data_IF_035649253263
#
_entry.id   IF_035649253263
#
_cell.length_a   1.000
_cell.length_b   1.000
_cell.length_c   1.000
_cell.angle_alpha   90.00
_cell.angle_beta   90.00
_cell.angle_gamma   90.00
#
_symmetry.space_group_name_H-M   'P 1'
#
loop_
_entity.id
_entity.type
_entity.pdbx_description
1 polymer ?
#
# COMPACT_ATOMS: atom_id res chain seq x y z
N UNK A 1 -14.51 34.15 -63.10
CA UNK A 1 -13.76 34.70 -62.00
C UNK A 1 -13.27 34.47 -61.38
N UNK A 2 -11.85 34.62 -61.76
CA UNK A 2 -10.75 33.84 -61.18
C UNK A 2 -9.93 34.13 -59.66
N UNK A 3 -10.28 33.56 -58.30
CA UNK A 3 -9.83 33.81 -57.06
C UNK A 3 -8.41 33.88 -57.40
N UNK A 4 -7.25 35.12 -57.17
CA UNK A 4 -6.30 34.84 -57.04
C UNK A 4 -5.47 33.42 -55.77
N UNK A 5 -4.39 33.06 -56.02
CA UNK A 5 -4.02 32.38 -55.38
C UNK A 5 -3.08 32.80 -53.87
N UNK A 6 -3.89 33.05 -53.31
CA UNK A 6 -3.91 33.35 -51.66
C UNK A 6 -3.72 32.13 -50.50
N UNK A 7 -3.05 32.12 -49.70
CA UNK A 7 -3.24 31.07 -48.55
C UNK A 7 -4.48 31.61 -47.85
N UNK A 8 -5.34 30.55 -48.10
CA UNK A 8 -6.83 30.70 -47.47
C UNK A 8 -6.67 30.70 -45.81
N UNK A 9 -5.29 30.38 -45.36
CA UNK A 9 -5.78 29.78 -43.62
C UNK A 9 -5.26 31.49 -43.43
N UNK A 10 -4.29 32.57 -43.77
CA UNK A 10 -3.90 33.84 -43.76
C UNK A 10 -4.82 34.96 -43.90
N UNK A 11 -5.29 34.35 -45.00
CA UNK A 11 -6.75 35.02 -45.35
C UNK A 11 -8.41 35.19 -44.51
N UNK A 12 -7.95 33.93 -43.75
CA UNK A 12 -9.29 34.02 -42.82
C UNK A 12 -8.77 34.62 -41.62
N UNK A 13 -7.75 34.79 -41.13
CA UNK A 13 -6.79 35.10 -39.77
C UNK A 13 -7.09 36.54 -39.98
N UNK A 14 -6.67 37.12 -41.27
CA UNK A 14 -6.70 38.77 -41.95
C UNK A 14 -7.94 38.97 -41.42
N UNK A 15 -9.36 38.60 -41.90
CA UNK A 15 -10.20 39.03 -41.87
C UNK A 15 -11.15 38.41 -40.44
N UNK A 16 -10.63 37.96 -40.08
CA UNK A 16 -10.97 37.22 -38.42
C UNK A 16 -10.11 38.88 -37.13
N UNK A 17 -9.28 39.51 -37.78
CA UNK A 17 -8.59 40.79 -37.32
C UNK A 17 -9.46 41.94 -37.73
N UNK A 18 -10.38 41.66 -39.21
CA UNK A 18 -10.99 42.55 -39.41
C UNK A 18 -10.74 43.62 -40.54
N UNK A 19 -9.84 43.29 -41.57
CA UNK A 19 -9.04 43.92 -42.58
C UNK A 19 -10.23 43.58 -43.47
N UNK A 20 -10.49 44.08 -44.60
CA UNK A 20 -11.14 43.77 -45.64
C UNK A 20 -10.83 43.12 -46.41
N UNK A 21 -11.43 41.40 -46.77
CA UNK A 21 -10.69 40.54 -48.02
C UNK A 21 -10.30 41.01 -48.92
N UNK A 22 -10.71 42.30 -49.66
CA UNK A 22 -9.90 43.03 -50.71
C UNK A 22 -8.65 43.29 -50.40
N UNK A 23 -8.23 43.78 -49.03
CA UNK A 23 -6.59 44.38 -48.23
C UNK A 23 -6.07 43.38 -48.15
N UNK A 24 -6.78 42.33 -47.56
CA UNK A 24 -6.06 41.38 -47.22
C UNK A 24 -5.29 40.48 -48.34
N UNK A 25 -6.48 40.02 -49.46
CA UNK A 25 -6.04 39.69 -50.77
C UNK A 25 -4.87 39.98 -51.33
N UNK A 26 -4.65 41.91 -51.13
CA UNK A 26 -3.40 42.52 -52.15
C UNK A 26 -2.40 42.06 -51.19
N UNK A 27 -2.31 42.47 -49.61
CA UNK A 27 -1.14 42.30 -48.33
C UNK A 27 -0.98 40.90 -48.47
N UNK A 28 -1.85 39.87 -49.23
CA UNK A 28 -0.85 38.54 -49.06
C UNK A 28 0.21 38.05 -50.24
N UNK A 29 -0.66 39.11 -51.47
CA UNK A 29 -0.04 39.12 -52.67
C UNK A 29 1.04 40.24 -52.46
N UNK A 30 1.84 40.92 -51.39
CA UNK A 30 2.27 41.98 -51.60
C UNK A 30 3.60 41.43 -50.83
N UNK A 31 3.34 40.60 -50.03
CA UNK A 31 4.06 39.73 -48.92
C UNK A 31 4.37 38.80 -49.34
N UNK A 32 4.28 38.41 -50.26
CA UNK A 32 4.24 36.59 -51.10
C UNK A 32 3.85 35.48 -50.39
N UNK A 33 2.66 36.07 -49.19
CA UNK A 33 1.98 34.67 -48.71
C UNK A 33 2.99 34.22 -47.56
N UNK A 34 3.90 34.99 -47.41
CA UNK A 34 5.21 34.16 -46.25
C UNK A 34 4.54 34.51 -44.48
N UNK A 35 3.84 35.17 -44.09
CA UNK A 35 3.45 34.73 -42.47
C UNK A 35 2.44 36.12 -42.33
N UNK A 36 1.70 35.75 -41.53
CA UNK A 36 0.52 37.31 -41.05
C UNK A 36 0.76 38.31 -40.56
N UNK A 37 2.05 38.17 -40.11
CA UNK A 37 2.57 39.28 -39.44
C UNK A 37 3.21 40.38 -41.00
N UNK A 38 4.11 39.89 -41.99
CA UNK A 38 4.02 40.43 -42.91
C UNK A 38 3.20 40.81 -43.90
N UNK A 39 2.06 40.42 -43.79
CA UNK A 39 0.99 41.04 -44.21
C UNK A 39 0.25 42.17 -43.66
N UNK A 40 0.22 42.06 -42.29
CA UNK A 40 0.21 43.83 -41.75
C UNK A 40 0.94 44.48 -41.53
N UNK A 41 2.10 44.20 -41.90
CA UNK A 41 3.30 45.23 -42.18
C UNK A 41 3.41 45.72 -43.61
N UNK A 42 2.57 45.09 -44.06
CA UNK A 42 2.51 45.69 -45.50
C UNK A 42 0.88 46.40 -45.70
N UNK A 43 0.08 46.18 -45.04
CA UNK A 43 -0.87 47.12 -44.60
C UNK A 43 -0.41 48.13 -44.45
N UNK A 44 0.36 47.87 -43.28
CA UNK A 44 0.93 49.82 -42.33
C UNK A 44 1.41 50.25 -43.60
N UNK A 45 2.57 49.90 -44.15
CA UNK A 45 3.11 50.76 -45.01
C UNK A 45 1.99 50.82 -46.28
N UNK A 46 1.03 50.69 -46.49
CA UNK A 46 0.65 50.59 -47.74
C UNK A 46 -1.07 51.01 -47.03
N UNK A 47 -1.28 51.33 -45.86
CA UNK A 47 -2.90 51.44 -45.78
C UNK A 47 -3.68 52.79 -45.95
N UNK A 48 -2.78 53.86 -47.03
CA UNK A 48 -2.98 55.32 -47.17
C UNK A 48 -3.59 55.40 -48.31
N UNK A 49 -2.94 53.89 -48.89
CA UNK A 49 -3.68 54.35 -50.91
C UNK A 49 -4.92 53.88 -50.82
N UNK A 50 -6.06 55.39 -51.74
CA UNK A 50 -6.97 55.43 -51.91
C UNK A 50 -7.48 53.85 -52.80
N UNK A 51 -6.47 53.29 -53.18
CA UNK A 51 -7.12 52.14 -54.60
C UNK A 51 -6.76 50.22 -52.95
N UNK A 52 -6.35 50.35 -52.24
CA UNK A 52 -6.26 49.61 -51.52
C UNK A 52 -7.39 48.36 -51.08
N UNK A 53 -8.56 48.95 -51.51
CA UNK A 53 -9.94 48.48 -51.32
C UNK A 53 -10.22 48.03 -52.49
N UNK A 54 -9.84 48.64 -53.59
CA UNK A 54 -10.27 47.78 -55.06
C UNK A 54 -10.16 46.17 -55.36
N UNK A 55 -10.49 45.56 -55.32
CA UNK A 55 -10.27 44.27 -55.43
C UNK A 55 -9.73 43.93 -57.58
N UNK A 56 -8.24 44.19 -57.08
CA UNK A 56 -7.85 44.18 -58.50
C UNK A 56 -7.72 42.76 -59.15
N UNK A 57 -8.22 43.55 -60.17
CA UNK A 57 -9.25 42.69 -61.94
C UNK A 57 -7.68 42.49 -62.35
N UNK A 58 -7.20 41.30 -62.63
CA UNK A 58 -5.85 40.85 -63.26
C UNK A 58 -6.48 40.06 -64.33
N UNK A 59 -6.20 40.90 -65.91
CA UNK A 59 -6.41 40.36 -66.81
C UNK A 59 -5.34 39.63 -67.02
N UNK A 60 -5.11 38.07 -67.25
CA UNK A 60 -4.32 37.25 -67.39
C UNK A 60 -4.25 37.64 -68.97
N UNK A 61 -3.55 37.94 -69.69
CA UNK A 61 -2.78 38.00 -71.13
C UNK A 61 -2.22 36.24 -70.79
N UNK A 62 -3.56 35.13 -71.43
CA UNK A 62 -2.95 33.71 -71.81
C UNK A 62 -1.99 33.55 -73.45
N UNK A 63 -1.41 34.01 -73.56
CA UNK A 63 -0.55 33.37 -74.66
C UNK A 63 -0.74 31.81 -74.74
N UNK A 64 -1.54 31.38 -75.50
CA UNK A 64 -2.09 30.20 -75.73
C UNK A 64 -1.40 29.84 -76.30
N UNK A 65 -0.32 29.48 -76.45
CA UNK A 65 0.84 28.30 -77.27
C UNK A 65 0.43 26.86 -77.37
N UNK A 66 0.10 26.54 -77.95
CA UNK A 66 -0.16 25.04 -78.28
C UNK A 66 0.82 23.72 -77.71
N UNK A 67 -0.47 22.89 -76.99
CA UNK A 67 0.38 21.76 -76.38
C UNK A 67 0.79 20.92 -76.97
N UNK A 68 2.11 20.57 -76.86
CA UNK A 68 2.61 19.24 -77.43
C UNK A 68 2.52 18.40 -75.96
N UNK A 69 2.25 16.88 -76.70
CA UNK A 69 1.97 16.01 -75.65
C UNK A 69 3.65 15.78 -74.69
N UNK A 70 3.23 16.03 -73.61
CA UNK A 70 4.71 15.44 -72.69
C UNK A 70 5.38 13.93 -72.87
N UNK A 71 6.52 13.93 -73.66
CA UNK A 71 7.07 11.91 -73.67
C UNK A 71 7.47 12.44 -72.11
N UNK A 72 6.51 11.20 -71.68
CA UNK A 72 6.69 10.33 -70.45
C UNK A 72 8.15 9.78 -70.82
N UNK A 73 9.36 9.96 -69.65
CA UNK A 73 10.70 9.06 -70.22
C UNK A 73 10.27 7.71 -69.00
N UNK A 74 11.21 6.66 -69.39
CA UNK A 74 11.20 5.32 -68.87
C UNK A 74 11.33 5.26 -67.51
N UNK A 75 12.42 6.40 -66.72
CA UNK A 75 13.02 6.74 -65.47
C UNK A 75 11.53 7.19 -64.73
N UNK A 76 10.73 8.14 -65.43
CA UNK A 76 9.29 8.44 -64.57
C UNK A 76 8.43 7.68 -64.83
N UNK A 77 8.26 6.79 -65.23
CA UNK A 77 7.35 5.67 -65.32
C UNK A 77 7.94 4.64 -64.32
N UNK A 78 9.26 4.00 -64.46
CA UNK A 78 9.68 3.42 -63.21
C UNK A 78 9.70 3.77 -61.82
N UNK A 79 9.98 4.74 -61.72
CA UNK A 79 9.75 6.06 -59.85
C UNK A 79 8.42 6.00 -59.73
N UNK A 80 7.79 6.13 -60.23
CA UNK A 80 6.03 5.96 -60.38
C UNK A 80 5.78 4.61 -60.00
N UNK A 81 5.84 3.45 -60.71
CA UNK A 81 6.07 2.30 -60.22
C UNK A 81 6.42 1.99 -58.94
N UNK A 82 7.88 2.07 -58.62
CA UNK A 82 8.40 1.90 -57.21
C UNK A 82 7.57 2.40 -56.42
N UNK A 83 7.34 3.69 -56.40
CA UNK A 83 6.51 4.33 -55.55
C UNK A 83 5.47 3.69 -54.94
N UNK A 84 4.29 3.46 -56.04
CA UNK A 84 3.08 2.65 -56.23
C UNK A 84 3.47 0.96 -55.50
N UNK A 85 4.51 0.13 -55.50
CA UNK A 85 4.95 -0.86 -55.23
C UNK A 85 4.88 -0.88 -53.56
N UNK A 86 5.93 0.82 -53.44
CA UNK A 86 6.62 0.90 -52.01
C UNK A 86 5.16 1.11 -51.16
N UNK A 87 4.42 2.33 -51.94
CA UNK A 87 2.91 2.11 -51.06
C UNK A 87 1.90 1.18 -50.95
N UNK A 88 1.82 0.09 -51.76
CA UNK A 88 1.41 -0.67 -52.08
C UNK A 88 2.17 -2.04 -50.71
N UNK A 89 3.45 -2.32 -50.46
CA UNK A 89 4.33 -3.14 -49.61
C UNK A 89 3.72 -2.21 -47.86
N UNK A 90 4.36 -1.10 -47.74
CA UNK A 90 3.83 -0.25 -46.46
C UNK A 90 2.42 0.15 -46.21
N UNK A 91 1.46 -0.35 -46.60
CA UNK A 91 -0.27 -0.04 -46.16
C UNK A 91 -0.70 -0.77 -45.19
N UNK A 92 0.01 -2.51 -45.47
CA UNK A 92 0.25 -3.83 -44.20
C UNK A 92 0.37 -3.47 -42.98
N UNK A 93 2.12 -2.96 -43.49
CA UNK A 93 2.86 -2.83 -42.24
C UNK A 93 2.34 -1.56 -41.44
N UNK A 94 1.81 -0.83 -41.70
CA UNK A 94 1.02 0.75 -41.35
C UNK A 94 -0.15 0.72 -40.79
N UNK A 95 -0.62 -1.00 -41.07
CA UNK A 95 -2.42 -1.18 -40.42
C UNK A 95 -1.97 -1.97 -39.32
N UNK A 96 -0.75 -2.64 -39.66
CA UNK A 96 -0.01 -3.86 -38.77
C UNK A 96 0.33 -3.00 -37.31
N UNK A 97 1.03 -2.16 -37.41
CA UNK A 97 1.49 -1.06 -36.58
C UNK A 97 0.48 -0.78 -35.24
N UNK A 98 -0.44 -0.40 -35.34
CA UNK A 98 -1.38 0.03 -33.61
C UNK A 98 -1.46 -1.75 -33.46
N UNK A 99 -1.82 -2.45 -33.95
CA UNK A 99 -2.23 -4.01 -33.57
C UNK A 99 -1.04 -4.54 -32.68
N UNK A 100 0.12 -4.20 -33.19
CA UNK A 100 1.63 -4.42 -32.47
C UNK A 100 1.73 -3.58 -31.36
N UNK A 101 1.98 -2.25 -31.31
CA UNK A 101 1.31 -1.98 -29.97
C UNK A 101 0.77 -1.66 -29.05
N UNK A 102 -0.51 -2.62 -29.54
CA UNK A 102 -1.94 -2.94 -28.63
C UNK A 102 -1.39 -4.50 -27.62
N UNK A 103 -0.87 -5.36 -28.64
CA UNK A 103 -0.33 -6.43 -28.54
C UNK A 103 0.80 -6.26 -27.26
N UNK A 104 1.39 -5.59 -27.30
CA UNK A 104 3.08 -4.79 -26.26
C UNK A 104 2.25 -4.58 -24.86
N UNK A 105 1.36 -3.50 -25.37
CA UNK A 105 0.41 -3.08 -24.14
C UNK A 105 -0.10 -4.31 -23.55
N UNK A 106 -0.73 -5.48 -24.27
CA UNK A 106 -1.60 -6.57 -23.57
C UNK A 106 0.03 -7.21 -22.76
N UNK A 107 0.77 -7.40 -23.74
CA UNK A 107 1.77 -8.88 -22.91
C UNK A 107 2.75 -7.95 -21.81
N UNK A 108 2.62 -6.42 -22.01
CA UNK A 108 3.29 -5.82 -20.74
C UNK A 108 2.58 -5.94 -19.02
N UNK A 109 1.21 -5.67 -19.90
CA UNK A 109 0.01 -6.13 -18.37
C UNK A 109 0.55 -7.08 -17.97
N UNK A 110 0.39 -7.99 -18.57
CA UNK A 110 0.22 -9.67 -18.11
C UNK A 110 1.59 -9.81 -17.52
N UNK A 111 2.90 -9.65 -18.28
CA UNK A 111 4.10 -9.67 -18.02
C UNK A 111 4.24 -9.36 -16.35
N UNK A 112 3.66 -7.95 -16.38
CA UNK A 112 3.96 -7.02 -14.75
C UNK A 112 2.59 -7.86 -13.69
N UNK A 113 1.62 -8.26 -13.97
CA UNK A 113 0.59 -9.24 -12.88
C UNK A 113 1.32 -10.51 -12.76
N UNK A 114 2.07 -11.08 -14.20
CA UNK A 114 2.95 -12.68 -13.44
C UNK A 114 4.16 -11.88 -12.32
N UNK A 115 4.72 -10.81 -12.60
CA UNK A 115 5.88 -10.37 -12.24
C UNK A 115 5.24 -9.93 -10.69
N UNK A 116 4.44 -10.13 -10.26
CA UNK A 116 3.75 -9.53 -8.80
C UNK A 116 3.54 -10.45 -8.29
N UNK A 117 2.56 -11.96 -9.11
CA UNK A 117 2.84 -12.85 -8.13
C UNK A 117 3.72 -13.40 -8.10
N UNK A 118 4.73 -13.89 -8.65
CA UNK A 118 6.38 -14.34 -8.57
C UNK A 118 7.00 -13.73 -7.20
N UNK A 119 7.02 -12.16 -6.95
CA UNK A 119 7.25 -11.32 -6.14
C UNK A 119 6.31 -11.94 -4.63
N UNK A 120 5.30 -12.38 -4.90
CA UNK A 120 4.19 -12.51 -4.06
C UNK A 120 4.74 -13.64 -3.06
N UNK A 121 4.89 -14.97 -3.97
CA UNK A 121 5.11 -16.04 -3.57
C UNK A 121 6.90 -16.56 -2.92
N UNK A 122 7.68 -15.29 -4.10
CA UNK A 122 8.48 -15.27 -3.19
C UNK A 122 9.05 -14.76 -1.71
N UNK A 123 7.90 -13.60 -1.49
CA UNK A 123 7.73 -13.21 -0.15
C UNK A 123 6.98 -14.05 0.92
N UNK A 124 6.34 -14.84 0.50
CA UNK A 124 5.21 -16.14 1.45
C UNK A 124 6.47 -17.43 1.30
N UNK A 125 6.90 -17.13 0.30
CA UNK A 125 8.18 -18.53 0.74
C UNK A 125 9.11 -17.87 2.13
N UNK A 126 9.90 -16.83 1.56
CA UNK A 126 10.71 -16.18 3.11
C UNK A 126 10.15 -15.60 3.82
N UNK A 127 8.52 -15.58 4.31
CA UNK A 127 8.21 -15.65 5.44
C UNK A 127 8.05 -17.16 6.26
N UNK A 128 7.56 -17.76 5.86
CA UNK A 128 7.60 -19.66 5.62
C UNK A 128 8.67 -20.32 6.18
N UNK A 129 9.85 -19.34 5.03
CA UNK A 129 11.17 -20.46 5.66
C UNK A 129 11.81 -19.35 7.30
N UNK A 130 11.59 -17.83 7.39
CA UNK A 130 11.68 -17.61 8.14
C UNK A 130 11.07 -18.07 10.02
N UNK A 131 9.72 -18.15 9.56
CA UNK A 131 9.27 -19.11 10.42
C UNK A 131 9.68 -20.37 10.70
N UNK A 132 10.15 -20.95 9.49
CA UNK A 132 10.80 -22.46 9.99
C UNK A 132 11.99 -22.50 10.67
N UNK A 133 12.69 -21.40 10.40
CA UNK A 133 14.08 -21.20 11.23
C UNK A 133 13.94 -20.89 12.34
N UNK A 134 13.03 -20.01 12.52
CA UNK A 134 12.92 -19.48 13.82
C UNK A 134 12.64 -20.33 14.71
N UNK A 135 11.33 -21.78 14.61
CA UNK A 135 11.02 -22.70 14.98
C UNK A 135 12.00 -23.44 15.66
N UNK A 136 13.35 -23.78 14.59
CA UNK A 136 14.66 -24.71 14.95
C UNK A 136 15.41 -24.34 15.43
N UNK A 137 15.53 -23.17 15.80
CA UNK A 137 16.50 -22.47 16.48
C UNK A 137 15.98 -22.28 17.84
N UNK A 138 14.22 -22.13 17.72
CA UNK A 138 13.68 -22.31 19.29
C UNK A 138 13.91 -23.67 20.29
N UNK A 139 13.79 -24.67 19.18
CA UNK A 139 14.02 -26.28 19.48
C UNK A 139 15.77 -26.28 19.85
N UNK A 140 17.21 -25.85 18.85
CA UNK A 140 18.20 -25.94 19.21
C UNK A 140 18.38 -25.21 20.67
N UNK A 141 17.67 -24.44 21.02
CA UNK A 141 17.87 -23.39 22.28
C UNK A 141 17.44 -24.56 23.31
N UNK A 142 16.02 -24.77 23.09
CA UNK A 142 15.68 -26.04 24.06
C UNK A 142 15.86 -27.04 24.79
N UNK A 143 17.39 -27.71 23.90
CA UNK A 143 18.15 -28.53 23.36
C UNK A 143 18.92 -28.41 24.40
N UNK A 144 19.67 -27.73 24.00
CA UNK A 144 20.97 -26.97 24.65
C UNK A 144 20.50 -26.82 26.39
N UNK A 145 19.06 -25.78 26.79
CA UNK A 145 18.68 -26.25 27.95
C UNK A 145 18.85 -27.10 29.07
N UNK A 146 18.08 -28.25 28.21
CA UNK A 146 17.95 -29.76 28.44
C UNK A 146 19.27 -30.14 28.71
N UNK A 147 20.20 -30.19 27.68
CA UNK A 147 21.48 -30.68 27.75
C UNK A 147 21.96 -30.33 28.88
N UNK A 148 22.42 -28.66 29.33
CA UNK A 148 22.80 -28.29 30.66
C UNK A 148 21.91 -28.50 31.69
N UNK A 149 20.73 -28.56 31.91
CA UNK A 149 20.01 -29.43 33.22
C UNK A 149 20.54 -30.74 33.23
N UNK A 150 20.44 -31.63 32.08
CA UNK A 150 20.86 -32.79 32.61
C UNK A 150 22.05 -32.82 33.28
N UNK A 151 23.26 -32.10 32.24
CA UNK A 151 24.59 -32.16 32.95
C UNK A 151 24.81 -31.56 34.45
N UNK A 152 23.95 -30.58 35.32
CA UNK A 152 23.73 -29.94 35.94
C UNK A 152 23.46 -31.10 37.42
N UNK A 153 22.32 -31.82 36.41
CA UNK A 153 21.82 -33.08 37.69
C UNK A 153 22.64 -34.06 37.64
N UNK A 154 23.58 -34.44 36.61
CA UNK A 154 24.85 -35.35 37.11
C UNK A 154 26.29 -35.09 38.03
N UNK A 155 26.26 -33.51 37.72
CA UNK A 155 26.93 -32.81 38.72
C UNK A 155 27.15 -33.03 40.23
N UNK A 156 25.16 -32.11 40.37
CA UNK A 156 24.50 -32.72 41.65
C UNK A 156 24.74 -33.79 42.13
N UNK A 157 24.73 -34.97 41.20
CA UNK A 157 24.66 -36.32 41.80
C UNK A 157 26.06 -36.44 42.32
N UNK A 158 27.27 -36.33 41.29
CA UNK A 158 28.33 -36.38 41.71
C UNK A 158 28.45 -36.25 42.86
N UNK A 159 28.11 -34.86 43.49
CA UNK A 159 28.68 -33.74 44.29
C UNK A 159 28.03 -34.45 45.72
N UNK A 160 26.99 -34.80 45.37
CA UNK A 160 25.80 -35.58 46.32
C UNK A 160 26.49 -37.23 46.76
N UNK A 161 26.78 -37.45 45.48
CA UNK A 161 27.91 -39.20 46.44
C UNK A 161 29.49 -38.51 46.83
N UNK A 162 30.16 -37.22 46.16
CA UNK A 162 31.20 -36.96 46.80
C UNK A 162 31.18 -36.51 48.33
N UNK A 163 29.60 -35.91 48.84
CA UNK A 163 29.79 -35.59 50.24
C UNK A 163 28.98 -36.67 50.67
N UNK A 164 28.33 -37.71 50.63
CA UNK A 164 28.11 -38.62 51.52
C UNK A 164 29.56 -39.53 51.95
N UNK A 165 30.95 -39.46 51.39
CA UNK A 165 32.07 -40.14 51.93
C UNK A 165 32.85 -38.80 52.73
N UNK A 166 32.20 -37.62 52.97
CA UNK A 166 32.98 -36.88 53.72
C UNK A 166 32.29 -36.66 54.95
N UNK A 167 32.26 -37.26 56.06
CA UNK A 167 31.85 -37.87 57.35
C UNK A 167 31.56 -36.50 57.96
N UNK A 168 30.41 -36.40 58.76
CA UNK A 168 30.25 -35.85 60.17
C UNK A 168 30.49 -34.84 60.58
N UNK A 169 30.43 -33.75 60.41
CA UNK A 169 30.65 -32.41 61.32
C UNK A 169 28.98 -31.50 61.08
N UNK A 170 28.77 -30.40 62.42
CA UNK A 170 28.03 -29.58 62.01
C UNK A 170 26.66 -29.07 62.05
N UNK A 171 26.00 -29.27 63.48
CA UNK A 171 24.79 -28.55 63.06
C UNK A 171 25.12 -26.85 62.78
N UNK A 172 24.25 -26.25 61.86
CA UNK A 172 23.94 -25.21 61.76
C UNK A 172 22.56 -25.32 61.16
N UNK A 173 21.60 -24.92 61.81
CA UNK A 173 20.36 -24.94 61.35
C UNK A 173 19.92 -22.83 60.76
N UNK A 174 19.75 -22.78 59.79
CA UNK A 174 19.44 -21.47 59.12
C UNK A 174 18.71 -21.38 58.29
N UNK A 175 17.85 -20.37 57.88
CA UNK A 175 16.45 -20.26 57.80
C UNK A 175 15.76 -20.53 56.14
N UNK A 176 14.41 -20.95 56.29
CA UNK A 176 12.83 -20.85 55.17
C UNK A 176 13.12 -19.30 54.53
N UNK A 177 13.11 -20.10 53.42
CA UNK A 177 12.88 -19.23 51.67
C UNK A 177 11.89 -18.95 51.90
N UNK A 178 10.96 -18.22 52.34
CA UNK A 178 8.79 -18.49 52.04
C UNK A 178 8.52 -17.77 50.85
N UNK A 179 9.39 -16.88 50.11
CA UNK A 179 8.87 -15.69 49.35
C UNK A 179 8.30 -16.11 47.93
N UNK A 180 9.15 -17.61 47.48
CA UNK A 180 8.27 -18.24 46.14
C UNK A 180 7.15 -18.21 46.34
N UNK A 181 6.21 -19.31 47.24
CA UNK A 181 5.21 -19.53 47.17
C UNK A 181 3.61 -18.80 47.03
N UNK A 182 4.29 -17.64 47.94
CA UNK A 182 3.22 -16.55 47.94
C UNK A 182 2.79 -15.88 46.52
N UNK A 183 3.89 -15.28 45.50
CA UNK A 183 3.79 -15.25 44.43
C UNK A 183 3.12 -15.82 43.35
N UNK A 184 3.02 -17.43 43.57
CA UNK A 184 2.61 -18.27 42.56
C UNK A 184 0.97 -18.25 43.06
N UNK A 185 0.56 -18.48 44.70
CA UNK A 185 -0.84 -18.30 45.15
C UNK A 185 -1.40 -17.08 44.43
N UNK A 186 -0.69 -15.82 44.58
CA UNK A 186 -1.53 -14.68 44.06
C UNK A 186 -1.79 -14.59 42.43
N UNK A 187 -0.93 -15.17 42.18
CA UNK A 187 -0.87 -15.55 40.03
C UNK A 187 -1.95 -16.29 40.15
N UNK A 188 -2.09 -17.71 40.67
CA UNK A 188 -3.20 -18.60 40.80
C UNK A 188 -4.58 -17.85 40.71
N UNK A 189 -4.90 -16.71 41.99
CA UNK A 189 -6.32 -16.31 42.33
C UNK A 189 -6.83 -15.17 41.32
N UNK A 190 -5.22 -14.40 40.65
CA UNK A 190 -5.67 -13.69 39.82
C UNK A 190 -6.16 -14.17 38.09
N UNK A 191 -5.80 -15.82 38.52
CA UNK A 191 -6.26 -16.42 37.33
C UNK A 191 -7.97 -16.97 37.12
N UNK A 192 -7.93 -17.01 38.21
CA UNK A 192 -9.47 -17.22 38.65
C UNK A 192 -10.44 -16.50 38.58
N UNK A 193 -10.12 -14.91 39.01
CA UNK A 193 -10.77 -13.89 38.58
C UNK A 193 -10.68 -13.44 37.73
N UNK A 194 -9.78 -13.74 36.63
CA UNK A 194 -10.15 -13.40 35.17
C UNK A 194 -10.86 -14.17 34.61
N UNK A 195 -11.03 -15.78 34.92
CA UNK A 195 -12.22 -16.18 34.32
C UNK A 195 -13.32 -16.33 34.64
N UNK A 196 -13.48 -15.57 36.01
CA UNK A 196 -15.00 -14.97 36.72
C UNK A 196 -15.06 -13.71 35.56
N UNK A 197 -14.57 -13.17 34.95
CA UNK A 197 -14.48 -12.10 34.51
C UNK A 197 -15.30 -12.17 33.21
N UNK A 198 -14.49 -13.31 32.62
CA UNK A 198 -14.94 -13.75 30.65
C UNK A 198 -15.94 -14.73 31.18
N UNK A 199 -16.56 -15.60 32.34
CA UNK A 199 -17.71 -16.22 32.52
C UNK A 199 -18.40 -14.73 33.03
N UNK A 200 -18.74 -13.85 33.12
CA UNK A 200 -19.70 -12.69 33.75
C UNK A 200 -20.19 -12.23 32.63
N UNK A 201 -19.56 -11.80 31.57
CA UNK A 201 -19.38 -11.17 30.12
C UNK A 201 -20.52 -11.87 29.80
N UNK A 202 -19.85 -13.30 29.46
CA UNK A 202 -20.57 -14.52 28.77
C UNK A 202 -21.98 -14.89 29.00
N UNK A 203 -22.35 -14.97 30.49
CA UNK A 203 -23.86 -15.07 31.36
C UNK A 203 -24.19 -13.64 31.18
N UNK A 204 -23.86 -12.57 31.20
CA UNK A 204 -25.01 -10.85 30.68
C UNK A 204 -25.12 -11.33 29.19
N UNK A 205 -24.66 -11.79 28.48
CA UNK A 205 -24.55 -11.51 27.16
C UNK A 205 -24.88 -13.11 26.59
N UNK A 206 -26.02 -13.82 27.01
CA UNK A 206 -26.31 -15.07 26.60
C UNK A 206 -27.05 -14.96 25.12
N UNK A 207 -26.99 -15.59 24.15
CA UNK A 207 -27.62 -15.21 22.67
C UNK A 207 -26.68 -14.02 21.77
N UNK A 208 -25.76 -13.48 22.16
CA UNK A 208 -24.90 -12.81 21.12
C UNK A 208 -23.18 -12.79 21.59
N UNK A 209 -22.85 -14.50 21.29
CA UNK A 209 -21.98 -14.71 21.26
C UNK A 209 -20.90 -14.30 20.54
N UNK A 210 -21.31 -13.81 19.17
CA UNK A 210 -20.57 -12.76 18.00
C UNK A 210 -20.00 -11.58 18.75
N UNK A 211 -20.63 -10.79 19.63
CA UNK A 211 -20.26 -10.14 20.44
C UNK A 211 -19.65 -10.60 21.48
N UNK A 212 -19.80 -11.43 22.14
CA UNK A 212 -18.29 -11.96 23.46
C UNK A 212 -17.23 -12.16 22.47
N UNK A 213 -17.14 -12.79 21.54
CA UNK A 213 -16.14 -13.13 20.34
C UNK A 213 -15.32 -11.85 20.28
N UNK A 214 -15.97 -10.88 19.81
CA UNK A 214 -15.40 -9.39 19.40
C UNK A 214 -14.97 -8.88 20.35
N UNK A 215 -15.05 -9.38 21.76
CA UNK A 215 -14.51 -8.26 23.06
C UNK A 215 -13.36 -9.38 23.10
N UNK A 216 -13.61 -10.71 23.61
CA UNK A 216 -11.89 -11.92 23.58
C UNK A 216 -11.14 -11.33 22.61
N UNK A 217 -11.24 -11.61 21.63
CA UNK A 217 -10.10 -11.08 20.38
C UNK A 217 -9.96 -9.70 20.79
N UNK A 218 -10.31 -8.74 21.10
CA UNK A 218 -10.15 -7.35 21.11
C UNK A 218 -9.27 -7.24 22.97
N UNK A 219 -9.59 -7.93 23.69
CA UNK A 219 -8.75 -8.20 24.56
C UNK A 219 -7.68 -8.96 24.85
N UNK A 220 -7.63 -9.90 23.85
CA UNK A 220 -6.44 -10.51 23.47
C UNK A 220 -5.45 -9.59 22.47
N UNK A 221 -5.79 -8.79 21.70
CA UNK A 221 -5.34 -8.10 20.71
C UNK A 221 -4.37 -7.40 21.60
N UNK A 222 -5.13 -6.31 22.47
CA UNK A 222 -4.48 -5.24 23.98
C UNK A 222 -3.60 -5.71 24.44
N UNK A 223 -4.10 -7.12 25.09
CA UNK A 223 -2.88 -8.01 25.97
C UNK A 223 -1.23 -8.51 25.10
N UNK A 224 -2.22 -9.20 23.94
CA UNK A 224 -0.83 -9.39 23.17
C UNK A 224 0.27 -8.57 22.07
N UNK A 225 -0.32 -7.63 22.45
CA UNK A 225 0.39 -5.95 21.71
C UNK A 225 1.57 -5.76 23.10
N UNK A 226 1.12 -5.90 24.26
CA UNK A 226 1.70 -5.21 25.65
C UNK A 226 2.99 -6.37 25.53
N UNK A 227 2.31 -7.67 25.54
CA UNK A 227 3.52 -8.81 25.82
C UNK A 227 4.57 -9.17 25.13
N UNK A 228 4.00 -8.70 23.07
CA UNK A 228 4.96 -8.45 22.04
C UNK A 228 6.04 -7.37 22.05
N UNK A 229 5.29 -5.97 22.86
CA UNK A 229 6.43 -4.78 22.88
C UNK A 229 5.49 -4.55 24.23
N UNK A 230 6.72 -4.16 25.05
CA UNK A 230 6.04 -3.89 26.69
C UNK A 230 6.48 -2.53 26.62
N UNK A 231 7.84 -2.22 26.07
CA UNK A 231 8.54 -1.04 26.03
C UNK A 231 7.88 -0.02 25.25
N UNK A 232 7.29 -0.78 24.46
CA UNK A 232 6.19 1.18 23.71
C UNK A 232 4.99 1.48 24.28
N UNK A 233 4.90 2.91 24.93
CA UNK A 233 3.50 3.30 25.52
C UNK A 233 2.12 3.24 24.82
N UNK A 234 2.76 2.96 23.39
CA UNK A 234 1.04 3.13 22.67
C UNK A 234 -0.03 2.00 22.71
N UNK A 235 1.13 0.61 23.02
CA UNK A 235 0.36 -0.49 23.70
C UNK A 235 -0.02 -0.54 24.94
N UNK A 236 0.67 0.26 25.67
CA UNK A 236 -0.24 0.35 27.22
C UNK A 236 -0.70 1.41 27.84
N UNK A 237 -1.05 2.32 26.30
CA UNK A 237 -2.11 3.37 26.52
C UNK A 237 -3.37 2.60 25.88
N UNK A 238 -5.28 2.86 26.43
CA UNK A 238 -6.44 2.58 25.88
C UNK A 238 -6.86 3.59 25.72
N UNK A 239 -7.64 4.34 24.75
CA UNK A 239 -8.09 5.42 24.99
C UNK A 239 -10.05 4.93 25.81
N UNK A 240 -10.56 5.25 26.40
CA UNK A 240 -11.86 5.16 26.80
C UNK A 240 -12.60 5.95 25.69
N UNK A 241 -12.46 6.80 25.26
CA UNK A 241 -13.53 7.30 24.52
C UNK A 241 -13.48 6.69 23.26
N UNK A 242 -12.93 5.66 22.36
CA UNK A 242 -12.92 5.02 21.68
C UNK A 242 -14.09 4.57 21.25
N UNK A 243 -15.20 4.65 20.35
CA UNK A 243 -16.40 3.75 19.76
C UNK A 243 -16.07 2.18 19.85
N UNK A 244 -14.95 1.98 19.30
CA UNK A 244 -14.52 0.48 19.09
C UNK A 244 -14.38 -0.13 19.90
N UNK A 245 -13.70 0.77 21.13
CA UNK A 245 -13.40 0.02 22.44
C UNK A 245 -14.65 -0.11 23.64
N UNK A 246 -15.61 1.34 23.46
CA UNK A 246 -16.45 0.99 23.97
C UNK A 246 -17.46 -0.35 23.46
N UNK A 247 -17.93 -0.35 22.50
CA UNK A 247 -18.71 -1.37 22.23
C UNK A 247 -18.29 -2.67 22.48
N UNK A 248 -17.02 -3.12 22.08
CA UNK A 248 -16.34 -4.95 21.92
C UNK A 248 -16.37 -4.48 23.71
N UNK A 249 -15.77 -3.90 24.66
CA UNK A 249 -15.19 -3.81 25.92
C UNK A 249 -15.51 -3.16 27.03
N UNK A 250 -15.79 -2.23 26.36
CA UNK A 250 -16.13 -0.79 27.92
C UNK A 250 -17.42 -0.87 27.79
N UNK A 251 -18.37 -1.38 27.21
CA UNK A 251 -19.57 -1.83 27.71
C UNK A 251 -20.28 -3.13 28.11
N UNK A 252 -18.98 -3.97 28.30
CA UNK A 252 -19.27 -5.23 29.10
C UNK A 252 -18.75 -5.43 30.22
N UNK A 253 -19.78 -5.69 30.99
CA UNK A 253 -19.14 -5.63 32.28
C UNK A 253 -18.69 -7.26 32.65
N UNK A 254 -17.53 -6.49 33.37
CA UNK A 254 -16.11 -7.28 33.59
C UNK A 254 -15.12 -7.13 32.38
N UNK A 255 -15.40 -6.19 31.26
CA UNK A 255 -14.46 -6.06 30.12
C UNK A 255 -13.74 -5.54 31.32
N UNK A 256 -13.82 -4.34 31.22
CA UNK A 256 -12.65 -3.26 32.14
C UNK A 256 -11.94 -4.03 33.29
N UNK A 257 -12.92 -4.68 34.69
CA UNK A 257 -12.35 -5.20 35.41
C UNK A 257 -11.48 -6.21 34.78
N UNK A 258 -11.58 -6.84 33.51
CA UNK A 258 -10.32 -8.10 33.42
C UNK A 258 -9.09 -7.17 32.77
N UNK A 259 -8.68 -5.86 32.67
CA UNK A 259 -7.59 -5.13 31.89
C UNK A 259 -7.35 -4.80 33.14
N UNK A 260 -7.90 -4.28 34.56
CA UNK A 260 -7.67 -4.04 35.59
C UNK A 260 -6.72 -5.07 36.35
N UNK A 261 -7.03 -6.29 36.06
CA UNK A 261 -6.72 -7.66 36.31
C UNK A 261 -5.36 -7.64 36.00
N UNK A 262 -4.85 -6.84 34.37
CA UNK A 262 -4.17 -7.49 33.93
C UNK A 262 -2.80 -6.21 34.25
N UNK A 263 -3.58 -5.22 35.22
CA UNK A 263 -2.80 -4.37 35.55
C UNK A 263 -2.56 -2.59 34.73
N UNK A 264 -3.69 -3.21 34.07
CA UNK A 264 -4.13 -1.13 33.44
C UNK A 264 -4.79 -0.92 34.33
N UNK A 265 -4.77 0.76 34.76
CA UNK A 265 -5.04 1.66 35.73
C UNK A 265 -5.67 2.98 34.87
N UNK A 266 -7.17 3.12 35.63
CA UNK A 266 -8.03 4.13 35.47
C UNK A 266 -7.19 5.37 35.90
N UNK A 267 -6.81 6.34 34.90
CA UNK A 267 -6.01 7.88 34.95
C UNK A 267 -7.03 8.40 35.55
N UNK A 268 -7.12 9.60 36.62
CA UNK A 268 -7.51 10.49 37.06
C UNK A 268 -8.85 11.60 36.53
N UNK A 269 -8.75 11.31 35.25
CA UNK A 269 -9.85 11.58 34.09
C UNK A 269 -10.63 10.60 33.61
N UNK A 270 -10.76 9.23 33.84
CA UNK A 270 -11.47 8.28 33.46
C UNK A 270 -11.51 8.30 31.76
N UNK A 271 -10.29 8.92 31.18
CA UNK A 271 -10.46 8.81 29.85
C UNK A 271 -9.38 7.73 28.86
N UNK A 272 -8.42 7.17 29.95
CA UNK A 272 -7.41 6.44 29.90
C UNK A 272 -6.92 5.25 30.83
N UNK A 273 -7.28 4.04 30.26
CA UNK A 273 -6.66 2.98 30.98
C UNK A 273 -4.91 2.83 30.24
N UNK A 274 -4.02 2.71 31.36
CA UNK A 274 -2.83 2.59 31.35
C UNK A 274 -2.12 1.86 31.45
N UNK A 275 -1.19 1.17 31.20
CA UNK A 275 -0.40 0.27 32.12
C UNK A 275 1.10 0.89 32.28
N UNK A 276 1.29 1.09 33.61
CA UNK A 276 2.79 1.28 33.81
C UNK A 276 3.89 0.23 33.77
N UNK A 277 4.99 0.54 33.04
CA UNK A 277 6.24 -0.01 32.73
C UNK A 277 6.05 -0.95 33.90
N UNK A 278 6.35 -0.32 35.52
CA UNK A 278 6.72 -0.79 36.57
C UNK A 278 5.60 -2.46 37.19
N UNK A 279 4.83 -2.02 36.40
CA UNK A 279 3.58 -2.92 36.72
C UNK A 279 3.45 -4.31 35.36
N UNK A 280 4.24 -4.08 34.58
CA UNK A 280 4.15 -5.33 33.74
C UNK A 280 4.31 -6.86 34.09
N UNK A 281 3.63 -7.75 34.32
CA UNK A 281 3.60 -8.67 34.88
C UNK A 281 3.88 -9.48 33.67
N UNK A 282 4.57 -10.08 33.42
CA UNK A 282 4.60 -11.27 31.84
C UNK A 282 3.64 -12.55 31.92
N UNK A 283 4.13 -13.02 33.43
CA UNK A 283 3.00 -13.84 33.91
C UNK A 283 1.85 -13.80 33.91
N UNK A 284 0.93 -12.82 34.30
CA UNK A 284 0.08 -12.53 34.61
C UNK A 284 -0.85 -12.13 33.18
N UNK A 285 0.06 -11.60 32.26
CA UNK A 285 0.01 -10.81 30.69
C UNK A 285 -0.48 -12.35 30.07
N UNK A 286 0.77 -13.22 30.32
CA UNK A 286 0.63 -14.88 29.55
C UNK A 286 -0.74 -15.75 30.11
N UNK A 287 -0.57 -15.57 31.31
CA UNK A 287 -1.90 -16.31 32.12
C UNK A 287 -3.44 -15.87 31.50
N UNK A 288 -3.30 -14.56 30.98
CA UNK A 288 -4.62 -13.30 30.57
C UNK A 288 -4.91 -14.15 29.31
N UNK A 289 -3.92 -14.35 28.70
CA UNK A 289 -3.92 -14.10 27.06
C UNK A 289 -4.34 -16.20 27.01
N UNK A 290 -3.51 -16.75 28.25
CA UNK A 290 -4.32 -18.35 27.66
C UNK A 290 -5.80 -18.31 28.24
N UNK A 291 -6.06 -17.65 29.10
CA UNK A 291 -7.15 -17.84 29.73
C UNK A 291 -8.67 -17.18 28.34
N UNK A 292 -7.98 -16.04 27.59
CA UNK A 292 -8.70 -15.87 27.05
C UNK A 292 -8.56 -16.81 25.23
N UNK A 293 -7.83 -17.31 25.33
CA UNK A 293 -7.62 -18.58 24.04
C UNK A 293 -8.10 -19.47 24.21
N UNK A 294 -8.55 -19.66 25.68
CA UNK A 294 -9.36 -21.08 26.20
C UNK A 294 -10.74 -20.50 26.30
N UNK A 295 -11.17 -19.40 26.53
CA UNK A 295 -12.39 -18.91 26.25
C UNK A 295 -13.15 -18.65 24.55
N UNK A 296 -11.96 -18.96 23.82
CA UNK A 296 -12.55 -18.30 22.19
C UNK A 296 -12.78 -19.92 21.93
N UNK A 297 -11.89 -20.74 21.94
CA UNK A 297 -11.76 -22.17 21.37
C UNK A 297 -13.01 -22.89 22.44
N UNK A 298 -13.33 -22.77 23.59
CA UNK A 298 -13.57 -23.85 24.36
C UNK A 298 -15.37 -23.35 24.09
N UNK A 299 -16.21 -23.93 23.60
CA UNK A 299 -17.72 -23.73 23.70
C UNK A 299 -18.40 -23.62 25.13
N UNK A 300 -17.83 -24.09 25.82
CA UNK A 300 -18.32 -24.70 27.40
C UNK A 300 -17.27 -23.87 28.03
N UNK A 301 -16.97 -22.70 28.17
CA UNK A 301 -16.23 -21.83 28.68
C UNK A 301 -16.95 -21.05 29.58
N UNK A 302 -17.50 -20.83 30.87
CA UNK A 302 -18.41 -20.21 31.82
C UNK A 302 -19.49 -21.13 32.08
N UNK A 303 -19.19 -22.71 31.59
CA UNK A 303 -20.61 -23.24 31.81
C UNK A 303 -20.46 -24.21 33.01
N UNK A 304 -19.32 -24.03 34.08
CA UNK A 304 -18.92 -24.57 35.03
C UNK A 304 -18.71 -23.73 35.94
#
# INVERSE_FOLDING_TARGET
MAVPEVNEKLLRELEAMGFPSARATRALQGSGNASIEAAIDWIIDHGNDPDVDEMPRVSIDLDVRSPEPCFVTEEMKKKARQLRDCARNNRPEEKNSPREREKERIRAGKELLEAERIAEEIERRRFLASRKAEKEEEKRARERVLQKLRNDKLERRQKLEVSSDSLMSSKHTLPLGETKMNAHVYSAAKAEQMRECLRSIRRNHKGDDARVRRAFQTLLTYIGNVARNPEVEKFRRIRLSNPVFQERVGALEGGVEFLELCGFRKTEGLEFLFLPRDKVDMGVLHSAGSQLKSALTNPYFGLL
#
